data_IF_977440745062
#
_entry.id   IF_977440745062
#
_cell.length_a   1.000
_cell.length_b   1.000
_cell.length_c   1.000
_cell.angle_alpha   90.00
_cell.angle_beta   90.00
_cell.angle_gamma   90.00
#
_symmetry.space_group_name_H-M   'P 1'
#
loop_
_entity.id
_entity.type
_entity.pdbx_description
1 polymer ?
#
# COMPACT_ATOMS: atom_id res chain seq x y z
N UNK A 1 -10.93 38.02 27.09
CA UNK A 1 -10.98 37.56 26.00
C UNK A 1 -12.54 37.60 25.31
N UNK A 2 -12.90 37.72 24.62
CA UNK A 2 -14.17 37.64 24.06
C UNK A 2 -14.66 36.86 23.30
N UNK A 3 -16.19 36.59 22.81
CA UNK A 3 -16.23 35.12 22.49
C UNK A 3 -15.77 34.53 21.19
N UNK A 4 -15.59 35.82 20.01
CA UNK A 4 -15.06 35.56 18.61
C UNK A 4 -13.35 35.25 18.98
N UNK A 5 -12.94 36.06 19.77
CA UNK A 5 -11.42 35.47 20.35
C UNK A 5 -11.43 33.74 20.82
N UNK A 6 -12.39 33.53 21.20
CA UNK A 6 -12.35 31.95 22.03
C UNK A 6 -12.88 31.23 20.98
N UNK A 7 -13.85 31.65 19.93
CA UNK A 7 -14.09 30.87 18.84
C UNK A 7 -13.03 30.29 17.78
N UNK A 8 -12.25 31.62 17.70
CA UNK A 8 -10.45 31.65 16.82
C UNK A 8 -9.73 30.74 17.30
N UNK A 9 -9.44 30.75 18.78
CA UNK A 9 -8.76 30.04 19.74
C UNK A 9 -9.14 28.32 19.62
N UNK A 10 -10.40 28.38 19.70
CA UNK A 10 -10.86 26.88 19.54
C UNK A 10 -10.80 26.31 18.36
N UNK A 11 -11.03 26.83 17.30
CA UNK A 11 -11.03 26.43 16.05
C UNK A 11 -9.45 26.13 15.40
N UNK A 12 -8.48 27.45 16.02
CA UNK A 12 -6.48 27.26 15.73
C UNK A 12 -6.11 26.39 16.20
N UNK A 13 -6.40 25.97 17.46
CA UNK A 13 -5.73 25.33 18.63
C UNK A 13 -6.51 23.28 18.69
N UNK A 14 -7.72 23.86 19.04
CA UNK A 14 -8.20 22.36 19.20
C UNK A 14 -9.37 21.63 18.10
N UNK A 15 -9.64 22.65 16.68
CA UNK A 15 -10.57 22.50 15.78
C UNK A 15 -11.80 22.40 16.05
N UNK A 16 -12.52 22.60 17.03
CA UNK A 16 -13.51 22.41 17.62
C UNK A 16 -14.51 24.39 17.59
N UNK A 17 -15.41 24.12 16.22
CA UNK A 17 -16.35 24.92 16.10
C UNK A 17 -17.84 24.83 16.80
N UNK A 18 -18.32 23.29 16.61
CA UNK A 18 -19.72 23.19 17.70
C UNK A 18 -19.98 23.62 19.13
N UNK A 19 -20.56 24.31 19.24
CA UNK A 19 -21.09 24.71 20.89
C UNK A 19 -21.07 23.26 21.88
N UNK A 20 -21.41 22.43 21.50
CA UNK A 20 -21.40 21.38 21.68
C UNK A 20 -20.17 21.15 22.13
N UNK A 21 -19.28 20.82 21.11
CA UNK A 21 -17.86 20.09 21.61
C UNK A 21 -17.15 20.82 22.25
N UNK A 22 -17.55 22.98 21.70
CA UNK A 22 -16.60 23.56 23.12
C UNK A 22 -17.76 23.17 24.35
N UNK A 23 -18.44 23.63 24.64
CA UNK A 23 -19.34 23.11 26.25
C UNK A 23 -18.28 21.58 26.62
N UNK A 24 -18.36 20.46 26.19
CA UNK A 24 -17.40 19.32 26.41
C UNK A 24 -16.46 19.69 26.88
N UNK A 25 -15.43 20.42 26.45
CA UNK A 25 -14.17 20.73 26.34
C UNK A 25 -14.17 21.74 27.79
N UNK A 26 -14.91 22.53 27.84
CA UNK A 26 -14.75 23.04 29.44
C UNK A 26 -15.62 22.44 30.09
N UNK A 27 -16.15 21.30 30.04
CA UNK A 27 -17.06 20.60 31.30
C UNK A 27 -18.03 21.58 31.60
N UNK A 28 -18.84 21.94 30.71
CA UNK A 28 -19.91 23.13 31.05
C UNK A 28 -20.99 22.78 30.29
N UNK A 29 -22.27 22.93 30.18
CA UNK A 29 -23.61 22.51 29.18
C UNK A 29 -23.79 23.71 28.51
N UNK A 30 -23.96 23.46 26.98
CA UNK A 30 -24.29 24.42 25.96
C UNK A 30 -25.01 25.80 26.48
N UNK A 31 -26.00 25.72 27.23
CA UNK A 31 -26.30 27.38 27.76
C UNK A 31 -25.98 27.81 28.41
N UNK A 32 -24.32 27.51 29.15
CA UNK A 32 -23.35 28.13 29.44
C UNK A 32 -22.51 28.72 27.99
N UNK A 33 -22.26 28.27 27.18
CA UNK A 33 -21.74 28.49 26.26
C UNK A 33 -22.73 29.50 25.58
N UNK A 34 -23.85 29.16 25.24
CA UNK A 34 -25.00 31.01 24.81
C UNK A 34 -24.96 31.45 25.34
N UNK A 35 -25.09 31.46 26.97
CA UNK A 35 -25.18 32.51 27.43
C UNK A 35 -23.73 33.26 27.49
N UNK A 36 -22.17 32.79 27.70
CA UNK A 36 -20.63 33.56 27.24
C UNK A 36 -20.85 34.27 25.37
N UNK A 37 -21.82 33.45 24.94
CA UNK A 37 -21.60 34.37 23.12
C UNK A 37 -23.03 35.31 23.49
N UNK A 38 -23.86 35.61 24.22
CA UNK A 38 -24.56 36.32 24.15
C UNK A 38 -24.42 37.68 25.20
N UNK A 39 -23.41 37.24 26.39
CA UNK A 39 -23.07 38.45 27.07
C UNK A 39 -21.72 38.77 26.62
N UNK A 40 -20.94 38.58 25.20
CA UNK A 40 -19.49 38.57 24.62
C UNK A 40 -18.57 38.44 25.92
N UNK A 41 -18.72 37.66 27.15
CA UNK A 41 -17.90 37.73 28.17
C UNK A 41 -17.47 35.97 28.74
N UNK A 42 -16.08 35.99 28.87
CA UNK A 42 -15.37 34.67 29.24
C UNK A 42 -14.97 34.38 30.58
N UNK A 43 -16.05 33.93 31.38
CA UNK A 43 -16.13 33.84 33.15
C UNK A 43 -14.18 33.26 33.34
N UNK A 44 -13.69 34.39 34.32
CA UNK A 44 -12.02 34.49 34.41
C UNK A 44 -12.02 32.95 34.62
N UNK A 45 -12.52 32.39 35.57
CA UNK A 45 -12.44 30.67 35.71
C UNK A 45 -11.94 29.71 34.50
N UNK A 46 -12.71 29.99 33.29
CA UNK A 46 -12.24 29.45 31.93
C UNK A 46 -11.16 29.81 31.63
N UNK A 47 -10.50 30.77 31.42
CA UNK A 47 -9.85 32.25 30.91
C UNK A 47 -8.37 31.22 31.62
N UNK A 48 -7.91 30.57 32.46
CA UNK A 48 -7.02 29.82 32.80
C UNK A 48 -6.96 28.61 32.26
N UNK A 49 -7.70 27.93 31.79
CA UNK A 49 -7.81 26.23 31.27
C UNK A 49 -7.51 26.98 29.70
N UNK A 50 -7.53 28.60 29.42
CA UNK A 50 -7.14 28.49 27.98
C UNK A 50 -5.43 29.33 27.77
N UNK A 51 -5.28 29.04 29.40
CA UNK A 51 -3.32 29.56 29.04
C UNK A 51 -2.45 28.59 29.45
N UNK A 52 -3.11 27.05 29.52
CA UNK A 52 -2.42 26.38 29.73
C UNK A 52 -1.68 26.14 28.31
N UNK A 53 -0.41 26.13 27.45
CA UNK A 53 0.33 25.78 26.15
C UNK A 53 0.59 24.32 26.84
N UNK A 54 0.01 23.42 25.56
CA UNK A 54 0.72 22.73 24.83
C UNK A 54 0.56 22.17 23.29
N UNK A 55 1.01 22.88 22.60
CA UNK A 55 1.51 22.12 20.64
C UNK A 55 2.08 21.17 21.25
N UNK A 56 0.93 19.95 21.13
CA UNK A 56 1.38 18.69 20.09
C UNK A 56 2.06 19.11 18.94
N UNK A 57 3.54 18.92 18.80
CA UNK A 57 3.73 19.51 17.39
C UNK A 57 2.80 18.61 16.11
N UNK A 58 2.59 19.15 15.88
CA UNK A 58 0.84 18.48 15.04
C UNK A 58 1.54 18.26 13.61
N UNK A 59 2.43 18.54 12.97
CA UNK A 59 3.22 18.81 12.30
C UNK A 59 3.77 17.06 12.19
N UNK A 60 4.25 17.05 13.26
CA UNK A 60 5.22 15.39 13.35
C UNK A 60 4.04 14.22 13.89
N UNK A 61 2.43 14.65 14.04
CA UNK A 61 1.60 13.91 14.95
C UNK A 61 1.04 13.54 13.10
N UNK A 62 0.90 14.73 11.71
CA UNK A 62 0.68 14.19 10.78
C UNK A 62 1.63 13.61 9.63
N UNK A 63 2.62 13.97 10.27
CA UNK A 63 4.01 12.76 9.15
C UNK A 63 3.85 11.49 9.88
N UNK A 64 3.45 11.18 11.03
CA UNK A 64 3.68 10.05 12.11
C UNK A 64 2.11 9.34 11.58
N UNK A 65 1.24 9.72 11.44
CA UNK A 65 0.17 9.33 10.95
C UNK A 65 -0.20 8.66 9.31
N UNK A 66 0.88 10.05 8.56
CA UNK A 66 0.60 9.62 7.36
C UNK A 66 1.40 8.61 6.67
N UNK A 67 2.54 8.24 7.66
CA UNK A 67 3.83 6.70 7.53
C UNK A 67 2.98 6.30 7.98
N UNK A 68 2.23 6.03 9.14
CA UNK A 68 1.05 4.60 9.98
C UNK A 68 0.51 4.57 8.52
N UNK A 69 -0.32 5.68 7.64
CA UNK A 69 -1.26 5.14 6.64
C UNK A 69 -0.63 4.52 5.65
N UNK A 70 0.58 5.18 4.84
CA UNK A 70 1.25 4.67 3.86
C UNK A 70 1.93 2.86 3.52
N UNK A 71 2.30 2.81 5.24
CA UNK A 71 2.57 1.58 6.15
C UNK A 71 1.48 0.38 5.82
N UNK A 72 0.49 0.97 6.32
CA UNK A 72 -0.70 -0.08 6.09
C UNK A 72 -1.26 -0.48 4.66
N UNK A 73 -1.37 0.97 4.12
CA UNK A 73 -1.44 0.37 2.62
C UNK A 73 -0.89 -0.29 2.35
N UNK A 74 0.01 -0.48 2.17
CA UNK A 74 1.28 -1.26 1.62
C UNK A 74 1.11 -2.45 1.95
N UNK A 75 1.26 -2.86 3.36
CA UNK A 75 0.85 -3.86 4.16
C UNK A 75 -0.70 -4.79 3.57
N UNK A 76 -1.72 -3.80 3.14
CA UNK A 76 -2.80 -4.14 2.86
C UNK A 76 -2.64 -4.85 1.59
N UNK A 77 -1.96 -3.91 0.82
CA UNK A 77 -1.19 -4.37 -0.79
C UNK A 77 -0.77 -5.98 -0.69
N UNK A 78 0.16 -6.10 -0.16
CA UNK A 78 1.24 -7.34 0.45
C UNK A 78 -0.35 -8.54 0.72
N UNK A 79 -0.64 -7.94 1.48
CA UNK A 79 -1.96 -9.09 1.89
C UNK A 79 -3.02 -9.40 0.85
N UNK A 80 -3.01 -8.56 0.28
CA UNK A 80 -4.05 -9.28 -1.09
C UNK A 80 -3.07 -9.61 -2.10
N UNK A 81 -2.63 -9.30 -2.46
CA UNK A 81 -1.49 -10.20 -3.22
C UNK A 81 -0.82 -11.78 -2.88
N UNK A 82 -0.59 -11.67 -1.52
CA UNK A 82 -0.65 -13.36 -1.09
C UNK A 82 -1.44 -13.64 -0.65
N UNK A 83 -2.81 -13.33 -0.52
CA UNK A 83 -4.34 -14.01 -0.38
C UNK A 83 -4.85 -14.63 -1.83
N UNK A 84 -4.45 -14.03 -2.81
CA UNK A 84 -4.38 -14.53 -4.45
C UNK A 84 -3.55 -15.46 -4.82
N UNK A 85 -2.67 -15.34 -3.80
CA UNK A 85 -0.85 -16.65 -4.01
C UNK A 85 -1.29 -18.17 -3.40
N UNK A 86 -1.97 -17.71 -1.67
CA UNK A 86 -2.84 -18.78 -0.73
C UNK A 86 -3.86 -19.21 -1.50
N UNK A 87 -4.00 -19.19 -2.30
CA UNK A 87 -5.41 -20.00 -3.04
C UNK A 87 -5.04 -21.14 -3.91
N UNK A 88 -3.54 -20.94 -4.81
CA UNK A 88 -3.29 -22.21 -5.53
C UNK A 88 -2.22 -22.74 -4.93
N UNK A 89 -2.16 -23.85 -4.55
CA UNK A 89 -1.17 -25.20 -3.98
C UNK A 89 0.38 -24.64 -4.67
N UNK A 90 0.79 -23.64 -4.78
CA UNK A 90 1.78 -22.84 -5.02
C UNK A 90 3.53 -23.80 -4.61
N UNK A 91 3.99 -24.21 -5.53
CA UNK A 91 5.30 -24.79 -4.93
C UNK A 91 6.22 -23.80 -4.71
N UNK A 92 6.25 -22.61 -5.79
CA UNK A 92 7.38 -21.68 -5.80
C UNK A 92 6.59 -20.48 -5.74
N UNK A 93 7.60 -19.48 -5.20
CA UNK A 93 7.17 -17.98 -4.79
C UNK A 93 8.26 -17.15 -5.42
N UNK A 94 8.14 -16.49 -5.66
CA UNK A 94 9.20 -15.13 -6.32
C UNK A 94 8.40 -13.84 -6.00
N UNK A 95 9.40 -12.82 -5.57
CA UNK A 95 9.49 -11.29 -5.85
C UNK A 95 10.55 -10.67 -6.37
N UNK A 96 10.53 -9.57 -7.15
CA UNK A 96 11.24 -9.19 -8.39
C UNK A 96 10.81 -7.75 -8.65
N UNK A 97 11.52 -6.99 -9.50
CA UNK A 97 11.67 -5.65 -9.76
C UNK A 97 10.96 -5.68 -11.12
N UNK A 98 9.60 -5.17 -11.09
CA UNK A 98 9.06 -4.97 -12.82
C UNK A 98 9.51 -3.51 -13.58
N UNK A 99 9.50 -3.75 -14.63
CA UNK A 99 10.14 -1.94 -15.50
C UNK A 99 9.70 -2.05 -16.54
N UNK A 100 9.62 -1.35 -17.51
CA UNK A 100 8.89 -1.49 -19.20
C UNK A 100 10.30 -0.75 -19.87
N UNK A 101 10.94 -1.59 -20.55
CA UNK A 101 11.17 -1.36 -21.69
C UNK A 101 10.65 -1.06 -23.55
N UNK A 102 10.67 0.01 -23.48
CA UNK A 102 10.30 0.03 -24.98
C UNK A 102 8.54 -0.73 -25.29
N UNK A 103 7.97 -0.54 -23.93
CA UNK A 103 6.42 -1.34 -23.78
C UNK A 103 6.57 -2.61 -23.55
N UNK A 104 7.83 -3.28 -23.56
CA UNK A 104 8.24 -4.54 -23.55
C UNK A 104 8.14 -4.87 -21.52
N UNK A 105 7.68 -5.81 -20.54
CA UNK A 105 7.51 -5.98 -19.43
C UNK A 105 9.45 -6.61 -19.01
N UNK A 106 10.09 -5.86 -18.42
CA UNK A 106 11.20 -6.77 -17.85
C UNK A 106 11.07 -7.00 -16.28
N UNK A 107 11.01 -8.35 -16.00
CA UNK A 107 11.32 -9.14 -14.75
C UNK A 107 12.13 -9.26 -14.56
N UNK A 108 13.08 -9.16 -13.28
CA UNK A 108 14.01 -9.54 -12.31
C UNK A 108 13.68 -10.04 -10.81
N UNK A 109 13.97 -11.04 -10.92
CA UNK A 109 13.93 -11.88 -9.39
C UNK A 109 14.49 -11.40 -8.43
N UNK A 110 14.42 -11.24 -7.28
CA UNK A 110 15.36 -10.65 -5.86
C UNK A 110 15.06 -12.24 -5.06
N UNK A 111 14.00 -12.64 -4.77
CA UNK A 111 14.12 -13.53 -3.88
C UNK A 111 13.09 -14.63 -4.44
N UNK A 112 13.36 -15.91 -4.01
CA UNK A 112 13.20 -16.75 -4.90
C UNK A 112 12.67 -17.55 -3.75
N UNK A 113 11.86 -18.74 -3.40
CA UNK A 113 11.17 -19.96 -2.54
C UNK A 113 10.63 -21.00 -3.31
N UNK A 114 11.09 -22.38 -2.47
CA UNK A 114 10.70 -23.48 -3.36
C UNK A 114 11.59 -23.67 -4.33
N UNK A 115 11.16 -24.68 -4.83
CA UNK A 115 11.76 -25.86 -5.97
C UNK A 115 12.07 -25.13 -7.60
N UNK A 116 12.74 -23.62 -7.41
CA UNK A 116 12.98 -23.28 -8.73
C UNK A 116 13.65 -23.60 -9.33
N UNK A 117 14.76 -25.15 -8.89
CA UNK A 117 15.63 -24.94 -9.95
C UNK A 117 15.08 -26.60 -10.61
N UNK A 118 14.14 -27.30 -9.81
CA UNK A 118 13.43 -28.21 -10.58
C UNK A 118 12.25 -27.63 -11.94
N UNK A 119 11.67 -26.73 -11.50
CA UNK A 119 10.90 -26.12 -12.50
C UNK A 119 11.52 -25.42 -13.38
N UNK A 120 12.71 -24.66 -13.63
CA UNK A 120 13.32 -23.89 -14.25
C UNK A 120 15.01 -24.56 -15.27
N UNK A 121 15.09 -25.39 -14.09
CA UNK A 121 16.85 -26.07 -14.11
C UNK A 121 17.95 -24.91 -13.88
N UNK A 122 17.79 -23.94 -13.56
CA UNK A 122 18.30 -22.91 -12.75
C UNK A 122 18.12 -22.43 -11.63
N UNK A 123 19.72 -22.51 -10.85
CA UNK A 123 19.30 -22.21 -9.27
C UNK A 123 19.37 -21.01 -8.99
N UNK A 124 18.84 -21.46 -7.82
CA UNK A 124 18.61 -19.25 -7.20
C UNK A 124 19.26 -18.39 -7.54
N UNK A 125 21.01 -18.72 -7.72
CA UNK A 125 21.77 -17.88 -7.56
C UNK A 125 22.15 -17.45 -8.59
N UNK A 126 22.29 -18.54 -9.98
CA UNK A 126 22.13 -17.64 -11.27
C UNK A 126 21.04 -17.24 -11.66
N UNK A 127 19.67 -17.41 -11.11
CA UNK A 127 18.40 -16.75 -11.43
C UNK A 127 18.54 -15.17 -11.18
N UNK A 128 19.08 -15.06 -9.55
CA UNK A 128 19.14 -13.57 -8.97
C UNK A 128 20.25 -12.59 -9.43
N UNK A 129 21.15 -13.22 -10.46
CA UNK A 129 22.16 -12.88 -11.15
C UNK A 129 21.72 -12.10 -12.46
N UNK A 130 21.05 -13.50 -13.01
CA UNK A 130 20.25 -13.13 -14.35
C UNK A 130 19.29 -11.64 -14.16
N UNK A 131 19.94 -10.56 -15.28
CA UNK A 131 19.19 -9.80 -16.00
C UNK A 131 17.75 -10.37 -17.05
N UNK A 132 16.41 -9.55 -16.46
CA UNK A 132 15.02 -10.27 -16.94
C UNK A 132 14.92 -11.62 -17.47
N UNK A 133 15.23 -12.79 -16.18
CA UNK A 133 15.50 -13.67 -15.77
C UNK A 133 13.99 -14.32 -16.76
N UNK A 134 12.86 -14.12 -15.98
CA UNK A 134 11.35 -14.21 -16.40
C UNK A 134 11.34 -14.56 -18.33
N UNK A 135 11.65 -13.00 -18.77
CA UNK A 135 11.54 -13.10 -20.33
C UNK A 135 12.35 -13.66 -21.20
N UNK A 136 13.57 -14.82 -20.58
CA UNK A 136 14.00 -15.55 -20.68
C UNK A 136 13.88 -16.71 -20.75
N UNK A 137 13.18 -17.18 -19.75
CA UNK A 137 12.45 -18.69 -19.41
C UNK A 137 11.17 -18.99 -20.07
N UNK A 138 10.36 -17.67 -20.04
CA UNK A 138 8.82 -17.46 -20.75
C UNK A 138 8.83 -17.57 -21.83
N UNK A 139 8.13 -18.89 -22.41
CA UNK A 139 8.22 -18.82 -24.12
C UNK A 139 6.60 -17.73 -24.34
N UNK A 140 6.68 -16.78 -25.00
CA UNK A 140 5.82 -15.71 -25.45
C UNK A 140 4.98 -16.07 -26.54
N UNK A 141 4.18 -16.56 -27.36
CA UNK A 141 3.90 -17.15 -28.31
C UNK A 141 2.79 -15.97 -29.13
N UNK A 142 2.16 -15.19 -28.35
CA UNK A 142 1.70 -14.31 -28.32
C UNK A 142 1.68 -13.24 -27.78
N UNK A 143 3.11 -12.06 -28.31
CA UNK A 143 3.30 -10.59 -27.48
C UNK A 143 2.08 -9.81 -27.40
N UNK A 144 0.91 -9.64 -28.16
CA UNK A 144 -0.31 -8.95 -27.57
C UNK A 144 -1.10 -9.22 -26.37
N UNK A 145 -1.15 -10.60 -26.11
CA UNK A 145 -1.58 -11.52 -25.17
C UNK A 145 -1.11 -11.48 -23.89
N UNK A 146 0.17 -11.69 -23.96
CA UNK A 146 1.04 -11.56 -22.79
C UNK A 146 1.17 -10.28 -22.43
N UNK A 147 0.93 -8.98 -22.94
CA UNK A 147 1.25 -7.40 -22.77
C UNK A 147 -0.38 -7.11 -22.22
N UNK A 148 -1.10 -7.61 -22.57
CA UNK A 148 -2.64 -7.76 -21.83
C UNK A 148 -2.40 -8.45 -20.39
N UNK A 149 -2.14 -9.61 -20.59
CA UNK A 149 -2.25 -10.00 -19.29
C UNK A 149 -1.02 -9.33 -18.09
N UNK A 150 -0.51 -8.49 -18.84
CA UNK A 150 0.29 -7.43 -17.56
C UNK A 150 0.04 -6.19 -17.65
N UNK A 151 -1.41 -6.09 -18.23
CA UNK A 151 -1.59 -4.57 -18.37
C UNK A 151 -2.33 -4.32 -16.67
N UNK A 152 -2.67 -3.04 -16.39
CA UNK A 152 -3.24 -2.78 -14.57
C UNK A 152 -4.60 -3.15 -15.13
N UNK A 153 -5.19 -4.25 -14.33
CA UNK A 153 -6.35 -4.24 -14.14
C UNK A 153 -7.25 -3.14 -13.44
N UNK A 154 -6.20 -2.39 -12.87
CA UNK A 154 -6.72 -1.17 -12.15
C UNK A 154 -6.44 -0.18 -12.29
N UNK A 155 -6.44 0.80 -11.51
CA UNK A 155 -5.32 2.25 -11.57
C UNK A 155 -3.91 2.07 -11.93
N UNK A 156 -3.42 1.13 -10.94
CA UNK A 156 -1.81 1.07 -10.49
C UNK A 156 -1.09 -0.30 -10.03
N UNK A 157 -2.28 -1.41 -10.54
CA UNK A 157 -1.89 -2.91 -10.06
C UNK A 157 -2.38 -3.74 -11.60
N UNK A 158 -2.12 -4.62 -11.53
CA UNK A 158 -1.74 -6.15 -12.74
C UNK A 158 -1.94 -7.07 -11.56
N UNK A 159 -3.06 -8.43 -11.75
CA UNK A 159 -2.93 -9.27 -11.57
C UNK A 159 -3.15 -10.34 -12.31
N UNK A 160 -2.41 -11.88 -13.00
CA UNK A 160 -3.08 -12.40 -13.94
C UNK A 160 -2.97 -13.80 -13.04
N UNK A 161 -3.92 -14.52 -13.37
CA UNK A 161 -4.27 -16.10 -12.68
C UNK A 161 -4.30 -16.71 -13.94
N UNK A 162 -3.45 -17.49 -14.06
CA UNK A 162 -3.46 -18.61 -15.66
C UNK A 162 -2.11 -19.26 -15.63
N UNK A 163 -1.90 -20.11 -16.85
CA UNK A 163 -0.74 -20.58 -17.47
C UNK A 163 0.50 -20.23 -17.70
N UNK A 164 1.42 -20.18 -18.16
CA UNK A 164 3.00 -19.64 -18.55
C UNK A 164 3.32 -21.22 -19.21
N UNK A 165 3.79 -20.74 -19.96
CA UNK A 165 5.00 -21.69 -20.46
C UNK A 165 6.18 -21.57 -20.56
N UNK A 166 7.21 -22.33 -19.81
CA UNK A 166 8.57 -21.97 -19.23
C UNK A 166 9.45 -23.24 -20.20
N UNK A 167 10.62 -22.58 -20.85
CA UNK A 167 11.62 -23.62 -21.12
C UNK A 167 12.73 -23.39 -20.17
N UNK A 168 12.87 -25.07 -19.57
CA UNK A 168 13.63 -25.02 -18.85
C UNK A 168 15.25 -25.50 -19.42
N UNK A 169 15.80 -25.23 -18.56
CA UNK A 169 17.37 -24.84 -19.02
C UNK A 169 17.94 -25.98 -19.54
N UNK A 170 17.06 -27.18 -19.96
CA UNK A 170 17.70 -28.60 -20.89
C UNK A 170 17.07 -28.41 -21.73
N UNK A 171 15.77 -27.44 -22.05
CA UNK A 171 15.19 -27.16 -23.42
C UNK A 171 13.76 -27.69 -23.07
N UNK A 172 13.69 -28.55 -22.01
CA UNK A 172 12.08 -28.87 -22.03
C UNK A 172 11.03 -27.64 -22.21
N UNK A 173 9.68 -27.77 -22.77
CA UNK A 173 8.80 -26.90 -22.49
C UNK A 173 7.99 -27.55 -21.19
N UNK A 174 7.90 -26.73 -20.44
CA UNK A 174 7.17 -26.91 -18.46
C UNK A 174 5.72 -26.31 -18.94
N UNK A 175 4.45 -26.29 -18.37
CA UNK A 175 3.37 -25.40 -18.22
C UNK A 175 3.05 -25.14 -16.67
N UNK A 176 3.14 -24.03 -16.59
CA UNK A 176 2.92 -23.62 -15.09
C UNK A 176 1.83 -23.04 -15.00
N UNK A 177 1.38 -23.20 -13.69
CA UNK A 177 -0.06 -22.20 -13.60
C UNK A 177 0.19 -21.98 -12.31
N UNK A 178 -0.43 -20.76 -11.56
CA UNK A 178 -0.09 -19.70 -10.96
C UNK A 178 -0.84 -18.16 -11.03
N UNK A 179 -0.08 -17.10 -10.20
CA UNK A 179 -0.87 -16.14 -10.08
C UNK A 179 0.25 -15.45 -10.23
N UNK A 180 0.74 -13.77 -11.07
CA UNK A 180 1.46 -12.98 -10.83
C UNK A 180 0.77 -11.90 -10.73
N UNK A 181 1.88 -10.70 -9.46
CA UNK A 181 1.13 -9.71 -9.35
C UNK A 181 2.46 -8.42 -9.66
N UNK A 182 1.71 -7.41 -10.08
CA UNK A 182 2.40 -5.68 -10.25
C UNK A 182 1.95 -4.79 -9.86
N UNK A 183 2.77 -4.10 -8.97
CA UNK A 183 2.66 -2.68 -8.81
C UNK A 183 3.36 -1.54 -9.53
N UNK A 184 2.68 -1.41 -10.34
CA UNK A 184 3.60 -0.05 -11.28
C UNK A 184 3.75 1.26 -10.89
N UNK A 185 3.73 1.58 -9.40
CA UNK A 185 3.73 2.37 -9.04
C UNK A 185 4.93 2.21 -8.11
N UNK A 186 4.90 1.17 -7.19
CA UNK A 186 6.42 0.69 -6.66
C UNK A 186 7.59 -0.13 -8.13
N UNK A 187 6.78 -0.48 -8.81
CA UNK A 187 7.57 -0.85 -10.11
C UNK A 187 8.47 -2.70 -9.20
N UNK A 188 7.31 -3.17 -8.43
CA UNK A 188 7.76 -4.42 -8.02
C UNK A 188 7.03 -5.72 -8.60
N UNK A 189 7.23 -6.50 -8.84
CA UNK A 189 6.53 -7.99 -8.78
C UNK A 189 6.73 -9.43 -8.15
N UNK A 190 5.06 -10.09 -8.00
CA UNK A 190 5.14 -11.26 -7.15
C UNK A 190 4.81 -12.39 -8.39
N UNK A 191 4.99 -13.86 -7.81
CA UNK A 191 4.27 -14.49 -8.48
C UNK A 191 4.18 -15.66 -7.40
N UNK A 192 3.57 -16.56 -7.64
CA UNK A 192 3.31 -17.77 -6.99
C UNK A 192 2.85 -18.83 -8.19
N UNK A 193 3.99 -19.82 -8.20
CA UNK A 193 3.41 -20.86 -9.41
C UNK A 193 3.85 -22.47 -9.01
N UNK A 194 3.03 -23.49 -9.50
CA UNK A 194 2.94 -24.78 -9.42
C UNK A 194 3.62 -25.40 -10.42
N UNK A 195 3.94 -26.06 -10.78
CA UNK A 195 3.52 -27.68 -11.41
C UNK A 195 2.61 -27.86 -11.82
N UNK A 196 2.11 -27.96 -13.37
CA UNK A 196 1.12 -27.97 -14.02
C UNK A 196 0.58 -29.74 -14.02
N UNK A 197 0.35 -30.24 -13.01
CA UNK A 197 -0.69 -31.68 -12.98
C UNK A 197 -0.80 -32.18 -14.55
#
# INVERSE_FOLDING_TARGET
MNFNQLLDYMYEHHRLRRQKDIAKYFGVTNQAISNWKRSNNIPSKFAIKLQVEKPTNYVELVESLSQVLISLNKNIKDIKAMQSISKISAQCFSDGIFSLKNGKPIIKLIHINGDWEKLTGYTVKETIKMNNIIGKIQIIHNEKEYINRMYPSGLTEATHEGSWTLKHKNGHLLKIHGISWIDYTENKFKSAFSESE
#
